data_IF_087392169933
#
_entry.id   IF_087392169933
#
_cell.length_a   1.000
_cell.length_b   1.000
_cell.length_c   1.000
_cell.angle_alpha   90.00
_cell.angle_beta   90.00
_cell.angle_gamma   90.00
#
_symmetry.space_group_name_H-M   'P 1'
#
loop_
_entity.id
_entity.type
_entity.pdbx_description
1 polymer ?
#
# COMPACT_ATOMS: atom_id res chain seq x y z
N UNK A 1 65.92 -28.34 45.47
CA UNK A 1 66.57 -27.49 46.24
C UNK A 1 66.87 -25.90 46.14
N UNK A 2 66.63 -24.77 47.07
CA UNK A 2 66.35 -24.67 47.81
C UNK A 2 65.59 -23.16 47.50
N UNK A 3 64.73 -22.50 48.25
CA UNK A 3 64.12 -22.04 49.14
C UNK A 3 63.42 -20.51 48.93
N UNK A 4 62.18 -20.74 49.40
CA UNK A 4 61.05 -20.26 50.30
C UNK A 4 62.21 -18.15 50.68
N UNK A 5 60.89 -17.47 50.14
CA UNK A 5 60.91 -16.13 51.47
C UNK A 5 59.51 -15.61 51.26
N UNK A 6 58.35 -15.80 51.93
CA UNK A 6 57.45 -14.92 52.47
C UNK A 6 57.63 -13.29 53.02
N UNK A 7 56.67 -12.71 53.22
CA UNK A 7 55.93 -11.60 52.48
C UNK A 7 56.21 -10.16 53.08
N UNK A 8 55.75 -9.21 52.53
CA UNK A 8 55.29 -7.91 53.13
C UNK A 8 53.80 -7.24 53.14
N UNK A 9 53.25 -7.21 53.59
CA UNK A 9 52.26 -6.11 54.01
C UNK A 9 52.46 -4.97 53.71
N UNK A 10 51.96 -4.23 52.85
CA UNK A 10 51.28 -2.22 53.18
C UNK A 10 50.05 -2.18 52.61
N UNK A 11 49.50 -1.93 53.55
CA UNK A 11 48.41 -0.98 53.88
C UNK A 11 47.70 -0.17 53.12
N UNK A 12 46.35 -0.37 53.02
CA UNK A 12 45.79 0.63 52.62
C UNK A 12 45.97 2.09 52.73
N UNK A 13 45.36 2.42 51.39
CA UNK A 13 45.20 4.30 51.91
C UNK A 13 43.97 4.21 51.03
N UNK A 14 42.78 4.51 51.33
CA UNK A 14 41.09 5.06 50.99
C UNK A 14 41.33 6.10 50.82
N UNK A 15 41.07 7.11 49.37
CA UNK A 15 41.11 8.34 48.94
C UNK A 15 39.73 7.89 48.29
N UNK A 16 38.30 8.70 48.86
CA UNK A 16 37.07 8.49 48.28
C UNK A 16 37.54 9.83 47.44
N UNK A 17 37.08 9.88 46.04
CA UNK A 17 36.37 10.44 44.96
C UNK A 17 34.92 10.17 44.83
N UNK A 18 34.19 11.66 45.48
CA UNK A 18 32.66 11.39 45.14
C UNK A 18 32.83 12.09 43.54
N UNK A 19 32.36 11.10 42.95
CA UNK A 19 31.86 11.60 41.48
C UNK A 19 30.82 12.09 41.32
N UNK A 20 29.90 13.51 41.52
CA UNK A 20 28.94 13.69 41.34
C UNK A 20 28.12 13.62 40.13
N UNK A 21 27.15 12.21 39.87
CA UNK A 21 26.61 12.29 38.32
C UNK A 21 25.69 13.37 38.13
N UNK A 22 25.84 14.69 38.02
CA UNK A 22 24.96 15.31 37.15
C UNK A 22 24.21 14.77 35.76
N UNK A 23 23.24 14.43 36.13
CA UNK A 23 22.10 13.73 35.57
C UNK A 23 21.20 15.03 34.84
N UNK A 24 21.93 15.24 33.56
CA UNK A 24 21.67 16.19 32.32
C UNK A 24 20.04 15.66 31.83
N UNK A 25 19.07 16.19 32.60
CA UNK A 25 17.50 15.72 32.13
C UNK A 25 17.47 16.79 30.71
N UNK A 26 17.63 15.75 29.98
CA UNK A 26 17.01 16.33 28.52
C UNK A 26 15.56 16.15 28.98
N UNK A 27 14.75 17.41 28.36
CA UNK A 27 13.16 18.03 28.49
C UNK A 27 12.96 17.03 27.18
N UNK A 28 12.42 15.60 27.25
CA UNK A 28 11.33 15.12 26.36
C UNK A 28 10.81 16.38 25.88
N UNK A 29 10.28 17.50 25.01
CA UNK A 29 9.32 17.88 24.87
C UNK A 29 8.32 16.87 24.37
N UNK A 30 7.48 16.41 25.05
CA UNK A 30 6.46 15.63 24.88
C UNK A 30 5.57 16.88 24.01
N UNK A 31 5.66 16.83 22.71
CA UNK A 31 4.27 17.65 21.85
C UNK A 31 3.34 17.23 22.03
N UNK A 32 2.27 17.73 22.92
CA UNK A 32 1.24 17.51 23.13
C UNK A 32 0.49 17.30 22.02
N UNK A 33 -0.12 16.44 21.71
CA UNK A 33 -0.85 15.26 20.61
C UNK A 33 -2.40 16.66 20.81
N UNK A 34 -2.89 17.58 19.90
CA UNK A 34 -4.36 17.75 20.09
C UNK A 34 -5.06 16.81 19.57
N UNK A 35 -5.76 16.11 20.46
CA UNK A 35 -6.00 15.00 20.81
C UNK A 35 -7.07 14.58 19.16
N UNK A 36 -6.01 13.96 18.49
CA UNK A 36 -6.95 13.27 17.63
C UNK A 36 -8.52 12.82 17.92
N UNK A 37 -9.51 12.48 17.31
CA UNK A 37 -10.37 12.21 17.00
C UNK A 37 -10.32 10.89 16.98
N UNK A 38 -10.84 9.96 18.02
CA UNK A 38 -10.52 8.85 18.09
C UNK A 38 -10.66 7.81 16.73
N UNK A 39 -10.13 6.71 16.11
CA UNK A 39 -10.12 6.69 15.13
C UNK A 39 -11.66 5.91 14.27
N UNK A 40 -11.99 6.25 13.33
CA UNK A 40 -13.67 6.36 12.95
C UNK A 40 -13.89 3.86 13.44
N UNK A 41 -14.49 3.72 13.45
CA UNK A 41 -14.98 2.47 14.09
C UNK A 41 -15.12 1.64 12.64
N UNK A 42 -14.40 0.84 12.48
CA UNK A 42 -14.36 0.11 11.23
C UNK A 42 -15.34 -1.59 11.54
N UNK A 43 -16.60 -1.31 11.12
CA UNK A 43 -16.98 -2.60 11.65
C UNK A 43 -17.64 -3.83 10.39
N UNK A 44 -17.00 -4.80 9.98
CA UNK A 44 -17.36 -5.95 9.32
C UNK A 44 -18.79 -5.89 8.89
N UNK A 45 -19.17 -5.54 7.53
CA UNK A 45 -20.44 -5.63 7.29
C UNK A 45 -20.81 -6.60 6.35
N UNK A 46 -20.49 -7.47 5.42
CA UNK A 46 -20.44 -8.52 4.29
C UNK A 46 -19.28 -8.88 3.62
N UNK A 47 -18.96 -10.35 3.23
CA UNK A 47 -17.93 -10.72 2.59
C UNK A 47 -18.16 -11.94 2.10
N UNK A 48 -17.84 -12.12 0.87
CA UNK A 48 -18.17 -13.03 -0.05
C UNK A 48 -16.51 -13.86 -0.43
N UNK A 49 -16.52 -15.12 -1.08
CA UNK A 49 -15.26 -15.38 -1.40
C UNK A 49 -15.91 -16.14 -3.02
N UNK A 50 -14.82 -16.18 -4.45
CA UNK A 50 -15.15 -16.70 -5.71
C UNK A 50 -14.37 -18.02 -5.18
N UNK A 51 -15.65 -19.00 -5.72
CA UNK A 51 -14.69 -20.36 -6.55
C UNK A 51 -13.38 -20.37 -6.85
N UNK A 52 -12.31 -21.04 -6.63
CA UNK A 52 -11.31 -21.53 -7.52
C UNK A 52 -11.38 -21.75 -8.89
N UNK A 53 -10.72 -21.29 -9.74
CA UNK A 53 -10.62 -21.85 -10.54
C UNK A 53 -11.91 -21.12 -11.62
N UNK A 54 -12.73 -19.64 -10.91
CA UNK A 54 -13.58 -18.93 -11.38
C UNK A 54 -13.28 -18.50 -12.71
N UNK A 55 -13.44 -18.94 -14.27
CA UNK A 55 -13.59 -18.21 -15.64
C UNK A 55 -15.12 -17.43 -16.31
N UNK A 56 -14.70 -16.24 -16.88
CA UNK A 56 -15.38 -15.61 -17.18
C UNK A 56 -14.78 -14.92 -18.57
N UNK A 57 -15.71 -14.90 -19.59
CA UNK A 57 -15.30 -14.19 -21.33
C UNK A 57 -14.10 -14.80 -21.42
N UNK A 58 -13.99 -16.48 -21.26
CA UNK A 58 -12.36 -17.31 -21.54
C UNK A 58 -11.30 -16.60 -21.13
N UNK A 59 -11.13 -15.80 -20.07
CA UNK A 59 -10.47 -15.44 -18.70
C UNK A 59 -10.43 -16.41 -17.24
N UNK A 60 -9.17 -16.20 -16.96
CA UNK A 60 -9.31 -16.67 -15.55
C UNK A 60 -9.43 -16.03 -14.82
N UNK A 61 -10.55 -15.71 -13.12
CA UNK A 61 -10.64 -14.35 -12.67
C UNK A 61 -9.54 -15.07 -11.65
N UNK A 62 -9.06 -13.76 -11.21
CA UNK A 62 -8.04 -13.86 -10.20
C UNK A 62 -6.90 -12.88 -10.31
N UNK A 63 -6.07 -12.95 -9.14
CA UNK A 63 -5.04 -11.78 -9.19
C UNK A 63 -5.53 -10.00 -8.86
N UNK A 64 -6.59 -10.52 -8.52
CA UNK A 64 -7.50 -8.88 -7.97
C UNK A 64 -6.72 -7.79 -7.12
N UNK A 65 -5.71 -7.31 -7.72
CA UNK A 65 -4.75 -6.03 -6.85
C UNK A 65 -5.51 -4.78 -6.76
N UNK A 66 -6.27 -4.59 -7.80
CA UNK A 66 -7.03 -3.12 -7.72
C UNK A 66 -8.33 -2.71 -7.88
N UNK A 67 -9.11 -1.94 -7.05
CA UNK A 67 -10.59 -1.86 -7.32
C UNK A 67 -10.71 -0.43 -7.25
N UNK A 68 -11.80 0.30 -8.50
CA UNK A 68 -12.46 1.19 -8.21
C UNK A 68 -13.68 1.15 -8.67
N UNK A 69 -14.91 2.12 -7.75
CA UNK A 69 -16.38 2.47 -7.89
C UNK A 69 -16.63 3.21 -8.68
N UNK A 70 -17.22 3.21 -9.82
CA UNK A 70 -18.28 4.23 -10.16
C UNK A 70 -19.29 4.31 -10.26
N UNK A 71 -19.93 5.85 -9.65
CA UNK A 71 -20.46 5.40 -8.67
C UNK A 71 -22.20 5.81 -9.85
N UNK A 72 -22.36 7.23 -10.59
CA UNK A 72 -22.69 6.99 -11.46
C UNK A 72 -23.55 5.63 -12.15
N UNK A 73 -22.75 4.82 -12.46
CA UNK A 73 -22.74 3.57 -13.63
C UNK A 73 -23.06 2.23 -12.62
N UNK A 74 -23.27 2.25 -11.30
CA UNK A 74 -23.25 0.90 -10.26
C UNK A 74 -22.24 0.50 -10.92
N UNK A 75 -21.01 0.81 -10.98
CA UNK A 75 -20.25 -0.64 -11.66
C UNK A 75 -18.81 -0.49 -10.87
N UNK A 76 -18.72 -1.64 -10.49
CA UNK A 76 -16.97 -1.84 -10.47
C UNK A 76 -15.98 -2.08 -11.10
N UNK A 77 -14.71 -1.47 -10.87
CA UNK A 77 -13.48 -1.98 -11.83
C UNK A 77 -12.64 -2.88 -10.95
N UNK A 78 -11.98 -3.96 -11.49
CA UNK A 78 -11.27 -4.87 -10.48
C UNK A 78 -10.08 -5.41 -11.68
N UNK A 79 -8.85 -4.90 -10.97
CA UNK A 79 -7.90 -4.88 -12.01
C UNK A 79 -7.17 -6.28 -11.36
N UNK A 80 -6.88 -6.98 -13.09
CA UNK A 80 -6.06 -8.39 -12.39
C UNK A 80 -4.49 -8.18 -12.40
N UNK A 81 -3.61 -8.28 -11.84
CA UNK A 81 -2.01 -8.65 -11.68
C UNK A 81 -1.32 -9.44 -12.79
N UNK A 82 -2.25 -10.00 -13.74
CA UNK A 82 -1.83 -11.47 -14.54
C UNK A 82 -0.74 -10.34 -15.23
N UNK A 83 0.30 -10.57 -15.37
CA UNK A 83 0.94 -10.23 -16.17
C UNK A 83 1.46 -11.38 -17.75
N UNK A 84 0.10 -11.22 -17.89
CA UNK A 84 -0.10 -11.85 -19.81
C UNK A 84 0.12 -12.95 -19.40
N UNK A 85 -0.02 -13.70 -18.21
CA UNK A 85 0.49 -15.15 -18.41
C UNK A 85 -0.40 -16.55 -18.70
N UNK A 86 -2.03 -15.73 -18.25
CA UNK A 86 -3.47 -16.66 -18.06
C UNK A 86 -4.37 -15.82 -19.38
N UNK A 87 -4.08 -14.71 -19.14
CA UNK A 87 -4.65 -13.95 -20.42
C UNK A 87 -4.60 -12.35 -20.39
N UNK A 88 -4.43 -11.82 -21.60
CA UNK A 88 -3.76 -10.13 -21.51
C UNK A 88 -4.17 -9.58 -20.52
N UNK A 89 -3.00 -8.52 -20.32
CA UNK A 89 -3.49 -7.66 -19.01
C UNK A 89 -4.99 -7.06 -19.15
N UNK A 90 -5.71 -7.45 -18.33
CA UNK A 90 -7.49 -6.77 -18.15
C UNK A 90 -7.66 -6.31 -16.72
N UNK A 91 -9.17 -5.14 -17.04
CA UNK A 91 -9.89 -5.02 -16.08
C UNK A 91 -11.17 -6.03 -15.96
N UNK A 92 -11.22 -6.06 -15.18
CA UNK A 92 -12.79 -7.15 -14.85
C UNK A 92 -14.17 -6.07 -14.56
N UNK A 93 -15.28 -5.73 -15.01
CA UNK A 93 -16.05 -4.99 -14.57
C UNK A 93 -17.17 -5.39 -13.86
N UNK A 94 -17.72 -5.65 -13.11
CA UNK A 94 -18.90 -6.15 -12.33
C UNK A 94 -19.43 -5.18 -11.37
N UNK A 95 -20.72 -6.03 -10.93
CA UNK A 95 -21.85 -5.26 -9.96
C UNK A 95 -21.60 -6.10 -8.23
N UNK A 96 -21.46 -5.69 -7.30
CA UNK A 96 -21.83 -6.41 -5.95
C UNK A 96 -23.15 -5.84 -5.56
N UNK A 97 -24.01 -6.96 -5.24
CA UNK A 97 -25.25 -7.01 -4.71
C UNK A 97 -25.23 -5.75 -3.52
N UNK A 98 -26.18 -5.10 -3.13
CA UNK A 98 -26.64 -4.27 -2.04
C UNK A 98 -26.24 -4.90 -0.54
N UNK A 99 -25.36 -3.89 -0.11
CA UNK A 99 -24.99 -4.13 1.34
C UNK A 99 -25.73 -4.40 2.34
N UNK A 100 -25.64 -5.78 2.99
CA UNK A 100 -26.08 -6.06 4.03
C UNK A 100 -25.60 -6.68 5.11
N UNK A 101 -26.16 -6.58 5.94
CA UNK A 101 -25.34 -7.51 7.54
C UNK A 101 -25.52 -8.52 6.95
N UNK A 102 -24.38 -9.78 7.21
CA UNK A 102 -24.17 -10.95 7.60
C UNK A 102 -24.67 -11.61 5.52
N UNK A 103 -24.79 -10.64 4.81
CA UNK A 103 -25.50 -11.48 3.10
C UNK A 103 -24.04 -11.46 3.01
N UNK A 104 -24.22 -12.67 1.90
CA UNK A 104 -23.19 -12.97 1.10
C UNK A 104 -22.44 -12.09 -0.08
N UNK A 105 -21.30 -11.56 -0.23
CA UNK A 105 -20.78 -10.72 -1.61
C UNK A 105 -20.56 -11.91 -2.46
N UNK A 106 -21.25 -11.55 -3.30
CA UNK A 106 -21.52 -12.38 -4.84
C UNK A 106 -21.17 -11.57 -6.24
N UNK A 107 -20.17 -11.13 -6.55
CA UNK A 107 -19.64 -10.13 -7.38
C UNK A 107 -20.60 -10.53 -8.63
N UNK A 108 -20.87 -9.97 -9.49
CA UNK A 108 -21.97 -10.43 -11.02
C UNK A 108 -21.49 -9.71 -12.36
N UNK A 109 -20.31 -10.64 -12.87
CA UNK A 109 -19.57 -10.32 -13.85
C UNK A 109 -20.40 -9.48 -14.67
N UNK A 110 -20.16 -8.49 -15.73
CA UNK A 110 -20.42 -8.00 -16.31
C UNK A 110 -19.77 -7.62 -17.97
N UNK A 111 -17.94 -7.51 -17.82
CA UNK A 111 -17.31 -7.33 -19.20
C UNK A 111 -15.82 -7.30 -18.17
N UNK A 112 -15.33 -7.69 -19.46
CA UNK A 112 -13.96 -7.71 -19.58
C UNK A 112 -12.64 -6.66 -20.38
N UNK A 113 -12.15 -5.62 -19.67
CA UNK A 113 -11.72 -4.66 -20.82
C UNK A 113 -10.37 -5.30 -20.61
N UNK A 114 -9.70 -5.44 -22.23
CA UNK A 114 -8.32 -5.67 -22.38
C UNK A 114 -7.21 -4.40 -22.54
N UNK A 115 -6.44 -4.49 -21.49
CA UNK A 115 -5.50 -3.27 -21.61
C UNK A 115 -4.60 -3.23 -22.60
N UNK A 116 -4.33 -2.28 -23.26
CA UNK A 116 -3.80 -2.40 -24.40
C UNK A 116 -2.29 -1.32 -24.80
N UNK A 117 -1.33 -1.63 -25.15
CA UNK A 117 -0.14 -0.54 -25.47
C UNK A 117 -0.77 0.66 -26.73
N UNK A 118 0.77 1.50 -27.04
CA UNK A 118 0.25 2.30 -27.38
C UNK A 118 0.49 2.05 -29.09
N UNK A 119 0.51 1.07 -29.35
CA UNK A 119 0.10 0.32 -30.72
C UNK A 119 -1.34 -0.10 -31.05
N UNK A 120 -2.13 -0.38 -29.74
CA UNK A 120 -3.39 -0.78 -29.81
C UNK A 120 -3.92 -1.84 -29.58
N UNK A 121 -2.59 -2.73 -29.43
CA UNK A 121 -2.24 -4.13 -29.30
C UNK A 121 -2.39 -4.73 -27.35
N UNK A 122 -2.82 -5.58 -27.67
CA UNK A 122 -2.88 -6.55 -25.68
C UNK A 122 -1.17 -6.35 -25.17
N UNK A 123 -0.95 -5.98 -24.24
CA UNK A 123 0.39 -6.07 -23.56
C UNK A 123 0.95 -7.17 -23.97
N UNK A 124 2.42 -7.41 -24.47
CA UNK A 124 2.76 -8.46 -24.59
C UNK A 124 3.14 -9.27 -22.92
N UNK A 125 3.65 -10.56 -23.27
CA UNK A 125 3.55 -11.06 -21.74
C UNK A 125 4.87 -10.63 -21.16
N UNK A 126 4.67 -10.29 -19.94
CA UNK A 126 5.26 -9.50 -18.56
C UNK A 126 6.07 -8.64 -18.85
N UNK A 127 5.11 -7.42 -20.02
CA UNK A 127 5.37 -6.29 -20.60
C UNK A 127 5.10 -5.51 -19.29
N UNK A 128 3.59 -5.61 -19.10
CA UNK A 128 3.17 -4.65 -17.67
C UNK A 128 3.07 -5.65 -16.35
N UNK A 129 2.73 -4.95 -15.55
CA UNK A 129 2.53 -5.73 -14.18
C UNK A 129 1.37 -4.98 -13.52
N UNK A 130 0.23 -5.05 -13.47
CA UNK A 130 -0.75 -3.92 -12.93
C UNK A 130 -1.35 -4.49 -11.80
N UNK A 131 -0.90 -3.46 -10.79
CA UNK A 131 -0.93 -3.42 -9.39
C UNK A 131 -1.89 -2.79 -8.75
N UNK A 132 -1.90 -1.56 -9.28
CA UNK A 132 -3.07 -0.39 -8.60
C UNK A 132 -3.71 -0.07 -9.57
N UNK A 133 -5.19 0.32 -9.20
CA UNK A 133 -5.75 1.21 -10.14
C UNK A 133 -7.21 2.20 -9.07
N UNK A 134 -7.34 3.34 -10.38
CA UNK A 134 -8.32 3.99 -9.80
C UNK A 134 -8.78 4.98 -10.92
N UNK A 135 -10.22 5.31 -10.63
CA UNK A 135 -11.46 5.70 -12.01
C UNK A 135 -11.53 6.76 -11.33
N UNK A 136 -11.01 7.82 -12.97
CA UNK A 136 -11.27 8.97 -13.04
C UNK A 136 -12.13 9.07 -13.65
N UNK A 137 -13.68 10.10 -12.47
CA UNK A 137 -14.78 10.13 -13.38
C UNK A 137 -14.74 11.80 -14.48
N UNK A 138 -15.73 11.17 -15.69
CA UNK A 138 -15.86 12.06 -16.55
C UNK A 138 -16.09 13.28 -16.43
N UNK A 139 -15.57 14.30 -16.39
CA UNK A 139 -15.93 16.18 -16.20
C UNK A 139 -15.46 16.56 -17.67
N UNK A 140 -16.25 17.74 -17.92
CA UNK A 140 -16.49 18.88 -18.57
C UNK A 140 -16.54 18.12 -19.92
N UNK A 141 -17.60 17.38 -20.49
CA UNK A 141 -17.95 16.61 -21.23
C UNK A 141 -16.14 15.18 -21.63
N UNK A 142 -15.76 15.59 -21.19
CA UNK A 142 -14.87 14.21 -21.08
C UNK A 142 -15.15 13.08 -20.29
N UNK A 143 -14.93 12.20 -21.02
CA UNK A 143 -15.08 10.22 -20.40
C UNK A 143 -14.59 10.16 -19.37
N UNK A 144 -14.79 9.42 -18.43
CA UNK A 144 -14.36 8.70 -17.07
C UNK A 144 -13.26 7.66 -18.05
N UNK A 145 -12.04 7.94 -17.23
CA UNK A 145 -10.92 7.10 -17.55
C UNK A 145 -10.26 6.15 -16.27
N UNK A 146 -9.22 5.15 -16.94
CA UNK A 146 -8.81 4.25 -15.74
C UNK A 146 -7.66 4.96 -15.47
N UNK A 147 -6.99 5.03 -14.62
CA UNK A 147 -5.26 5.15 -13.71
C UNK A 147 -5.23 3.63 -13.43
N UNK A 148 -3.71 3.48 -13.61
CA UNK A 148 -3.29 2.41 -13.29
C UNK A 148 -2.10 2.22 -13.18
N UNK A 149 -1.40 1.96 -12.22
CA UNK A 149 -0.17 1.56 -12.03
C UNK A 149 0.43 0.29 -12.11
N UNK A 150 1.61 -0.08 -12.81
CA UNK A 150 2.47 -1.69 -13.45
C UNK A 150 3.54 -1.17 -12.37
N UNK A 151 3.93 -2.35 -11.33
CA UNK A 151 4.96 -3.04 -11.04
C UNK A 151 6.57 -2.63 -11.87
N UNK A 152 6.14 -2.92 -13.23
CA UNK A 152 7.03 -2.86 -14.57
C UNK A 152 7.92 -4.48 -14.16
N UNK A 153 9.08 -4.56 -14.54
CA UNK A 153 9.86 -5.86 -14.64
C UNK A 153 11.31 -5.50 -14.23
N UNK A 154 11.48 -5.32 -12.87
CA UNK A 154 13.06 -4.43 -13.02
C UNK A 154 14.56 -5.15 -13.63
N UNK A 155 14.06 -6.90 -13.42
CA UNK A 155 15.29 -7.91 -13.99
C UNK A 155 14.65 -7.67 -15.62
N UNK A 156 14.04 -7.64 -15.88
CA UNK A 156 13.43 -7.99 -17.50
C UNK A 156 14.17 -5.65 -18.02
N UNK A 157 14.54 -5.53 -17.03
CA UNK A 157 14.85 -3.75 -17.12
C UNK A 157 13.59 -3.02 -17.85
N UNK A 158 12.50 -3.21 -17.15
CA UNK A 158 10.89 -2.86 -17.78
C UNK A 158 10.76 -2.09 -16.24
N UNK A 159 10.77 -0.70 -16.48
CA UNK A 159 10.59 0.22 -15.17
C UNK A 159 8.91 0.35 -14.98
N UNK A 160 9.14 0.66 -13.35
CA UNK A 160 7.74 0.95 -13.30
C UNK A 160 6.81 2.16 -14.15
N UNK A 161 5.56 1.63 -14.13
CA UNK A 161 4.38 2.89 -14.73
C UNK A 161 3.42 3.61 -13.99
N UNK A 162 2.71 4.53 -14.61
CA UNK A 162 1.62 4.75 -14.08
C UNK A 162 1.17 5.48 -15.48
N UNK A 163 0.06 5.00 -16.28
CA UNK A 163 -0.86 4.67 -17.14
C UNK A 163 -2.38 5.49 -16.86
N UNK A 164 -3.27 5.98 -17.75
CA UNK A 164 -4.14 6.31 -17.90
C UNK A 164 -4.58 5.72 -19.23
N UNK A 165 -5.87 4.90 -18.80
CA UNK A 165 -6.35 4.51 -20.06
C UNK A 165 -8.43 4.61 -20.37
N UNK A 166 -8.87 4.87 -21.42
CA UNK A 166 -10.40 4.47 -21.53
C UNK A 166 -10.94 3.80 -21.45
N UNK A 167 -12.12 3.74 -21.09
CA UNK A 167 -12.73 2.66 -20.13
C UNK A 167 -12.87 1.40 -21.15
N UNK A 168 -12.88 1.67 -22.50
CA UNK A 168 -12.11 0.13 -23.69
C UNK A 168 -10.82 -0.18 -23.61
N UNK A 169 -9.89 0.21 -22.28
CA UNK A 169 -8.90 -0.25 -22.29
C UNK A 169 -7.53 0.20 -23.40
N UNK A 170 -8.16 1.07 -24.33
CA UNK A 170 -7.27 1.94 -25.28
C UNK A 170 -6.12 2.64 -24.26
N UNK A 171 -4.86 2.45 -24.07
CA UNK A 171 -4.28 3.41 -23.82
C UNK A 171 -4.47 5.39 -24.08
N UNK A 172 -4.20 5.91 -23.53
CA UNK A 172 -3.96 7.16 -23.47
C UNK A 172 -3.17 8.15 -23.55
N UNK A 173 -2.24 8.16 -22.26
CA UNK A 173 -0.86 8.67 -21.70
C UNK A 173 -0.50 7.54 -21.17
N UNK A 174 1.32 7.55 -20.64
CA UNK A 174 1.62 7.38 -19.54
C UNK A 174 2.34 8.80 -18.61
N UNK A 175 2.06 8.87 -17.47
CA UNK A 175 2.83 10.02 -16.73
C UNK A 175 3.89 9.51 -16.46
N UNK A 176 4.70 10.56 -16.34
CA UNK A 176 6.17 10.33 -16.68
C UNK A 176 6.64 10.12 -14.82
N UNK A 177 6.99 9.13 -14.01
CA UNK A 177 7.49 8.93 -13.03
C UNK A 177 8.83 9.35 -12.46
N UNK A 178 8.87 10.39 -11.45
CA UNK A 178 10.39 10.88 -10.97
C UNK A 178 11.34 9.71 -11.07
N UNK A 179 12.77 10.68 -11.51
CA UNK A 179 13.89 9.77 -11.86
C UNK A 179 13.91 8.73 -11.54
N UNK A 180 14.11 9.11 -9.54
CA UNK A 180 14.61 7.59 -9.06
C UNK A 180 13.80 6.98 -8.66
N UNK A 181 11.96 6.64 -9.29
CA UNK A 181 11.48 5.47 -9.14
C UNK A 181 11.33 4.66 -10.38
N UNK A 182 11.66 5.16 -11.54
CA UNK A 182 12.29 4.60 -13.08
C UNK A 182 14.17 4.12 -13.05
N UNK A 183 15.04 4.26 -12.30
CA UNK A 183 16.42 3.72 -12.35
C UNK A 183 16.41 2.49 -12.26
N UNK A 184 16.52 1.88 -13.67
CA UNK A 184 16.68 0.51 -13.31
C UNK A 184 18.25 0.20 -13.89
N UNK A 185 18.85 -1.32 -13.22
CA UNK A 185 20.28 -1.66 -13.60
C UNK A 185 21.08 -1.34 -12.69
N UNK A 186 20.77 -0.63 -11.52
CA UNK A 186 22.02 -0.15 -10.63
C UNK A 186 21.38 -0.65 -9.78
N UNK A 187 22.54 -1.49 -8.98
CA UNK A 187 22.78 -2.39 -7.91
C UNK A 187 22.09 -1.64 -6.35
N UNK A 188 22.33 -0.59 -6.33
CA UNK A 188 22.21 0.12 -5.33
C UNK A 188 21.62 1.42 -5.29
N UNK A 189 20.48 1.73 -6.28
CA UNK A 189 19.66 2.81 -6.78
C UNK A 189 18.57 2.18 -7.68
N UNK A 190 17.43 3.02 -7.35
CA UNK A 190 16.02 2.61 -7.62
C UNK A 190 15.08 1.67 -7.32
N UNK A 191 14.15 1.30 -8.00
CA UNK A 191 12.63 0.58 -7.48
C UNK A 191 13.88 -1.15 -7.44
N UNK A 192 12.99 -1.77 -6.94
CA UNK A 192 13.52 -3.48 -6.42
C UNK A 192 12.59 -3.94 -6.89
N UNK A 193 12.87 -5.08 -7.33
CA UNK A 193 12.15 -6.27 -8.60
C UNK A 193 10.82 -6.68 -7.54
N UNK A 194 9.41 -6.53 -7.81
CA UNK A 194 8.30 -6.74 -6.82
C UNK A 194 8.36 -6.03 -5.89
N UNK A 195 8.25 -4.59 -5.47
CA UNK A 195 8.35 -3.54 -4.70
C UNK A 195 8.33 -2.52 -4.96
N UNK A 196 7.81 -2.26 -6.14
CA UNK A 196 7.46 -0.82 -7.08
C UNK A 196 5.81 -0.48 -6.36
N UNK A 197 5.45 -0.18 -7.61
CA UNK A 197 4.01 0.88 -7.59
C UNK A 197 3.06 -0.43 -7.38
N UNK A 198 2.59 -0.23 -5.88
CA UNK A 198 1.52 -0.96 -5.17
C UNK A 198 -0.01 -0.18 -5.04
N UNK A 199 0.08 0.84 -4.95
CA UNK A 199 -1.33 1.74 -4.29
C UNK A 199 -1.13 2.93 -5.24
N UNK A 200 -2.95 3.28 -5.29
CA UNK A 200 -2.91 4.00 -6.36
C UNK A 200 -4.33 5.20 -6.08
N UNK A 201 -4.24 6.27 -5.61
CA UNK A 201 -5.59 6.83 -4.93
C UNK A 201 -5.84 8.17 -5.77
N UNK A 202 -7.42 8.29 -6.33
CA UNK A 202 -7.44 9.79 -6.72
C UNK A 202 -7.91 10.42 -5.72
N UNK A 203 -7.41 11.54 -5.93
CA UNK A 203 -7.63 12.60 -4.45
C UNK A 203 -9.38 13.33 -4.88
N UNK A 204 -9.72 14.02 -4.03
CA UNK A 204 -11.73 14.18 -4.22
C UNK A 204 -11.33 15.67 -4.66
N UNK A 205 -10.23 15.96 -4.95
CA UNK A 205 -10.68 17.15 -5.94
C UNK A 205 -10.59 16.67 -7.65
N UNK A 206 -10.54 15.74 -7.73
CA UNK A 206 -10.09 15.01 -9.21
C UNK A 206 -9.32 15.43 -9.84
N UNK A 207 -8.36 15.95 -9.36
CA UNK A 207 -6.81 16.34 -10.28
C UNK A 207 -5.69 15.93 -9.84
N UNK A 208 -5.75 15.27 -8.72
CA UNK A 208 -4.95 14.80 -8.04
C UNK A 208 -4.79 13.42 -8.24
N UNK A 209 -3.71 12.23 -8.01
CA UNK A 209 -3.36 11.25 -7.93
C UNK A 209 -2.01 10.98 -7.30
N UNK A 210 -2.40 10.32 -6.47
CA UNK A 210 -1.43 9.40 -5.30
C UNK A 210 -0.65 8.05 -5.75
N UNK A 211 0.05 8.06 -5.74
CA UNK A 211 0.85 6.43 -6.43
C UNK A 211 2.04 6.23 -5.55
N UNK A 212 1.67 4.92 -4.42
CA UNK A 212 2.49 4.20 -3.38
C UNK A 212 3.57 3.37 -4.07
N UNK A 213 4.98 3.44 -3.25
CA UNK A 213 6.04 2.45 -3.60
C UNK A 213 5.30 1.17 -2.59
N UNK A 214 5.21 -0.02 -2.88
CA UNK A 214 5.50 -1.12 -2.01
C UNK A 214 6.80 -1.29 -0.74
N UNK A 215 7.55 -1.02 -1.62
CA UNK A 215 8.71 -1.33 -1.00
C UNK A 215 9.70 -0.13 -0.89
N UNK A 216 10.76 0.41 -0.28
CA UNK A 216 11.51 1.38 -0.03
C UNK A 216 12.76 1.33 -1.05
N UNK A 217 13.35 2.00 -1.72
CA UNK A 217 14.09 2.40 -2.69
C UNK A 217 15.62 1.55 -2.54
N UNK A 218 16.44 1.18 -3.20
CA UNK A 218 17.28 0.70 -2.91
C UNK A 218 17.95 1.19 -2.38
N UNK A 219 18.29 2.81 -2.33
CA UNK A 219 19.24 3.59 -1.55
C UNK A 219 18.67 3.91 -0.27
N UNK A 220 17.07 3.74 -0.12
CA UNK A 220 16.52 4.49 0.78
C UNK A 220 16.48 3.20 1.75
N UNK A 221 16.60 2.14 1.64
CA UNK A 221 16.71 0.97 2.50
C UNK A 221 17.88 0.76 3.39
N UNK A 222 17.93 1.27 4.61
CA UNK A 222 18.95 1.12 5.86
C UNK A 222 20.27 -0.50 5.44
N UNK A 223 20.96 0.00 6.25
CA UNK A 223 22.11 -1.46 6.21
C UNK A 223 21.17 -2.55 6.48
N UNK A 224 20.90 -3.45 5.41
CA UNK A 224 20.38 -4.89 5.26
C UNK A 224 20.70 -5.41 6.63
N UNK A 225 19.82 -5.20 7.54
CA UNK A 225 19.97 -6.26 8.68
C UNK A 225 18.50 -6.91 8.94
N UNK A 226 17.97 -8.14 9.02
CA UNK A 226 17.13 -9.16 9.06
C UNK A 226 16.27 -8.22 9.92
N UNK A 227 16.70 -7.83 11.34
CA UNK A 227 15.87 -7.23 12.26
C UNK A 227 15.41 -5.78 11.98
N UNK A 228 16.26 -5.17 10.85
CA UNK A 228 16.01 -3.57 10.91
C UNK A 228 14.59 -3.94 10.14
N UNK A 229 13.64 -2.44 10.60
CA UNK A 229 12.18 -2.46 10.25
C UNK A 229 12.33 -1.79 8.56
N UNK A 230 11.46 -2.20 7.99
CA UNK A 230 11.18 -1.50 6.85
C UNK A 230 11.76 -0.39 6.07
N UNK A 231 12.50 -0.28 4.95
CA UNK A 231 13.09 1.32 4.94
C UNK A 231 11.41 1.57 4.03
N UNK A 232 11.77 3.71 4.22
CA UNK A 232 10.61 4.21 3.79
C UNK A 232 9.99 4.21 2.53
N UNK A 233 8.81 3.52 2.32
CA UNK A 233 8.16 3.93 1.26
C UNK A 233 7.81 5.11 0.44
N UNK A 234 8.13 5.46 -0.80
CA UNK A 234 7.77 6.78 -1.19
C UNK A 234 6.31 6.83 -1.74
N UNK A 235 5.27 8.11 -1.02
CA UNK A 235 4.29 7.90 -1.83
C UNK A 235 4.00 9.36 -2.67
N UNK A 236 3.89 9.29 -4.37
CA UNK A 236 4.15 10.20 -5.19
C UNK A 236 3.08 10.97 -5.26
N UNK A 237 2.89 12.28 -5.20
CA UNK A 237 1.45 13.08 -5.83
C UNK A 237 1.82 13.69 -7.14
N UNK A 238 0.57 13.27 -8.31
CA UNK A 238 0.96 13.55 -9.87
C UNK A 238 -0.67 15.08 -10.23
N UNK A 239 0.03 15.80 -10.62
CA UNK A 239 -1.04 16.86 -10.98
C UNK A 239 -1.52 15.81 -12.46
N UNK A 240 -2.85 15.77 -13.09
CA UNK A 240 -2.84 15.18 -13.53
C UNK A 240 -3.20 16.14 -14.82
N UNK A 241 -3.18 16.97 -14.78
CA UNK A 241 -3.42 18.12 -15.92
C UNK A 241 -2.44 18.04 -16.32
N UNK A 242 -1.25 18.43 -15.43
CA UNK A 242 0.30 18.51 -16.04
C UNK A 242 1.04 17.05 -16.70
N UNK A 243 0.56 15.99 -15.87
CA UNK A 243 0.71 14.62 -15.84
C UNK A 243 1.91 14.58 -15.06
N UNK A 244 2.32 15.12 -14.02
CA UNK A 244 3.64 15.46 -13.30
C UNK A 244 3.49 14.97 -12.05
N UNK A 245 4.59 14.86 -11.31
CA UNK A 245 4.94 14.45 -10.19
C UNK A 245 5.17 16.35 -9.21
N UNK A 246 4.10 16.39 -8.46
CA UNK A 246 4.43 17.68 -7.59
C UNK A 246 4.93 18.03 -6.08
N UNK A 247 4.58 16.53 -5.56
CA UNK A 247 4.64 16.22 -4.08
C UNK A 247 4.95 14.85 -4.36
N UNK A 248 6.04 14.43 -2.79
CA UNK A 248 6.54 13.24 -2.52
C UNK A 248 6.29 13.48 -1.31
N UNK A 249 5.68 12.24 -0.49
CA UNK A 249 6.42 11.86 1.04
C UNK A 249 6.88 10.57 1.46
N UNK A 250 7.54 10.86 2.64
CA UNK A 250 7.94 8.85 2.77
C UNK A 250 6.81 8.62 4.19
N UNK A 251 6.74 7.80 3.69
CA UNK A 251 5.87 6.82 4.61
C UNK A 251 6.81 5.48 5.20
N UNK A 252 6.65 5.23 6.73
CA UNK A 252 7.41 4.34 7.33
C UNK A 252 6.40 3.36 7.34
N UNK A 253 6.06 1.87 6.81
CA UNK A 253 5.59 0.37 7.07
C UNK A 253 6.00 -0.10 8.17
N UNK A 254 5.41 -0.93 9.06
CA UNK A 254 5.37 -1.66 10.31
C UNK A 254 6.48 -2.33 10.01
N UNK A 255 7.13 -2.98 10.79
CA UNK A 255 7.77 -3.99 10.92
C UNK A 255 6.86 -5.65 11.09
N UNK A 256 7.17 -6.43 10.46
CA UNK A 256 6.34 -8.06 10.90
C UNK A 256 6.29 -8.10 12.11
N UNK A 257 4.52 -7.94 13.12
CA UNK A 257 4.53 -7.91 13.73
C UNK A 257 5.58 -9.24 14.68
N UNK A 258 5.51 -10.47 14.20
CA UNK A 258 5.58 -11.39 15.08
C UNK A 258 6.63 -12.08 14.19
N UNK A 259 7.93 -12.54 14.99
CA UNK A 259 8.86 -13.35 14.94
C UNK A 259 10.28 -12.80 15.20
N UNK A 260 11.20 -13.31 15.17
CA UNK A 260 12.49 -13.09 15.34
C UNK A 260 12.99 -13.01 13.96
N UNK A 261 13.78 -11.89 13.53
CA UNK A 261 14.32 -11.50 12.20
C UNK A 261 14.67 -13.03 11.60
N UNK A 262 13.52 -13.07 10.10
CA UNK A 262 13.71 -14.39 9.65
C UNK A 262 14.82 -13.58 8.05
N UNK A 263 15.30 -14.81 7.68
CA UNK A 263 16.45 -14.51 6.26
C UNK A 263 16.01 -13.82 5.33
N UNK A 264 15.99 -13.13 4.28
CA UNK A 264 15.32 -12.50 3.10
C UNK A 264 14.81 -13.64 2.68
N UNK A 265 13.74 -13.35 2.13
CA UNK A 265 13.12 -13.94 0.74
C UNK A 265 11.71 -15.07 1.69
N UNK A 266 11.61 -15.15 3.53
CA UNK A 266 10.82 -15.89 4.66
C UNK A 266 10.31 -14.86 5.16
N UNK A 267 10.06 -13.90 4.74
CA UNK A 267 9.08 -12.43 5.50
C UNK A 267 9.01 -11.29 4.60
N UNK A 268 7.88 -10.82 3.90
CA UNK A 268 8.04 -9.51 3.36
C UNK A 268 6.91 -8.70 3.88
N UNK A 269 7.00 -7.07 3.64
CA UNK A 269 6.55 -6.60 4.29
C UNK A 269 6.33 -5.12 3.69
N UNK A 270 5.21 -4.47 3.02
CA UNK A 270 5.44 -3.46 2.52
C UNK A 270 3.58 -2.25 1.99
N UNK A 271 3.66 -1.88 1.56
CA UNK A 271 1.86 -1.04 1.55
C UNK A 271 1.78 -1.69 0.15
N UNK A 272 0.17 -2.25 0.45
CA UNK A 272 -0.30 -2.75 -0.56
C UNK A 272 -1.52 -2.14 -1.94
N UNK A 273 -1.75 -1.20 -0.87
CA UNK A 273 -2.48 -0.20 -1.38
C UNK A 273 -3.00 0.76 -0.55
N UNK A 274 -3.46 2.12 -0.86
CA UNK A 274 -3.74 3.69 -0.67
C UNK A 274 -4.91 4.04 -0.92
N UNK A 275 -5.77 4.81 -0.05
CA UNK A 275 -7.19 5.19 -0.69
C UNK A 275 -7.30 6.79 0.09
N UNK A 276 -7.32 7.69 -0.43
CA UNK A 276 -7.55 9.28 0.28
C UNK A 276 -8.90 9.42 0.80
N UNK A 277 -8.95 9.21 2.13
CA UNK A 277 -10.17 9.82 2.86
C UNK A 277 -10.67 11.05 2.40
N UNK A 278 -9.83 12.01 2.41
CA UNK A 278 -9.69 13.40 2.25
C UNK A 278 -8.35 14.01 1.80
N UNK A 279 -8.31 15.63 1.37
CA UNK A 279 -7.26 16.20 0.75
C UNK A 279 -5.66 15.67 1.57
N UNK A 280 -6.00 15.47 2.87
CA UNK A 280 -4.96 15.44 3.84
C UNK A 280 -4.84 14.21 4.25
N UNK A 281 -5.74 13.30 4.70
CA UNK A 281 -5.65 11.97 5.05
C UNK A 281 -5.86 10.73 4.02
N UNK A 282 -4.80 9.93 3.52
CA UNK A 282 -4.48 8.96 3.37
C UNK A 282 -4.44 7.62 4.08
N UNK A 283 -5.68 6.54 4.04
CA UNK A 283 -5.69 5.19 4.90
C UNK A 283 -4.93 4.46 3.57
N UNK A 284 -3.91 3.63 4.06
CA UNK A 284 -2.85 3.12 3.95
C UNK A 284 -3.18 1.66 4.66
N UNK A 285 -3.07 0.81 2.98
CA UNK A 285 -2.98 -1.20 3.84
C UNK A 285 -1.90 -1.02 3.62
N UNK A 286 -1.07 -1.85 5.25
CA UNK A 286 -0.42 -3.08 4.90
C UNK A 286 -0.28 -4.30 5.00
N UNK A 287 0.48 -4.92 4.30
CA UNK A 287 0.75 -6.05 3.86
C UNK A 287 2.07 -6.32 5.00
N UNK A 288 1.84 -7.82 5.43
CA UNK A 288 3.38 -8.50 5.66
C UNK A 288 3.12 -10.00 5.99
N UNK A 289 4.06 -10.53 4.96
CA UNK A 289 3.59 -12.14 5.16
C UNK A 289 5.56 -13.27 5.74
N UNK A 290 4.69 -13.93 6.45
CA UNK A 290 6.09 -14.47 6.98
C UNK A 290 5.59 -16.19 7.22
N UNK A 291 6.76 -16.58 6.18
CA UNK A 291 6.77 -18.39 6.90
C UNK A 291 5.83 -18.80 8.39
N UNK A 292 6.24 -17.81 9.25
CA UNK A 292 6.34 -18.27 10.63
C UNK A 292 4.64 -17.68 11.08
N UNK A 293 4.37 -17.09 10.42
CA UNK A 293 3.01 -16.41 11.08
C UNK A 293 1.91 -16.48 9.55
N UNK A 294 2.26 -16.54 8.76
CA UNK A 294 1.23 -16.16 7.49
C UNK A 294 1.05 -15.10 7.33
N UNK A 295 -0.22 -14.44 6.61
CA UNK A 295 -0.38 -13.15 6.36
C UNK A 295 -0.77 -12.29 7.16
N UNK A 296 -0.56 -10.90 7.73
CA UNK A 296 -0.89 -10.47 8.67
C UNK A 296 -0.94 -9.09 7.42
N UNK A 297 -2.33 -8.15 7.94
CA UNK A 297 -2.89 -7.29 7.25
C UNK A 297 -3.59 -6.19 8.58
N UNK A 298 -3.10 -4.84 7.96
CA UNK A 298 -3.29 -3.79 9.00
C UNK A 298 -3.64 -2.75 7.90
N UNK A 299 -4.82 -1.65 8.27
CA UNK A 299 -5.35 -0.11 8.01
C UNK A 299 -4.55 0.69 8.77
N UNK A 300 -4.17 1.56 7.97
CA UNK A 300 -3.32 2.76 9.02
C UNK A 300 -4.25 3.81 8.27
N UNK A 301 -4.34 5.04 8.79
CA UNK A 301 -4.40 6.67 8.16
C UNK A 301 -3.47 7.39 8.61
N UNK A 302 -2.89 8.09 7.56
CA UNK A 302 -1.49 8.12 7.55
C UNK A 302 -1.81 10.08 7.23
N UNK A 303 -1.03 11.07 8.15
CA UNK A 303 -1.49 12.72 8.10
C UNK A 303 -0.20 13.00 6.43
N UNK A 304 -0.17 13.14 5.30
CA UNK A 304 0.40 13.75 4.35
C UNK A 304 0.71 14.96 4.13
N UNK A 305 0.29 16.18 5.25
CA UNK A 305 0.19 17.58 5.52
C UNK A 305 1.76 17.31 6.81
N UNK A 306 1.50 16.64 7.75
CA UNK A 306 2.37 16.42 9.06
C UNK A 306 3.97 15.77 7.69
N UNK A 307 4.39 15.60 6.97
CA UNK A 307 4.97 14.70 6.13
C UNK A 307 6.07 16.11 6.03
N UNK A 308 7.54 15.68 6.08
CA UNK A 308 8.41 16.15 4.65
C UNK A 308 7.86 16.43 3.12
N UNK A 309 8.14 17.34 2.11
CA UNK A 309 8.08 16.57 0.65
C UNK A 309 9.56 16.45 0.34
N UNK A 310 9.48 14.93 0.07
CA UNK A 310 10.89 14.23 -0.40
C UNK A 310 11.15 14.49 -1.64
N UNK A 311 10.05 15.20 -2.85
CA UNK A 311 10.01 14.80 -4.32
C UNK A 311 11.50 15.25 -4.82
N UNK A 312 12.55 15.89 -4.01
CA UNK A 312 13.73 16.20 -4.63
C UNK A 312 14.90 15.49 -4.41
N UNK A 313 14.50 14.41 -3.27
CA UNK A 313 15.19 14.00 -2.61
C UNK A 313 15.69 12.43 -2.78
N UNK A 314 16.90 12.58 -3.68
CA UNK A 314 17.07 11.23 -4.07
C UNK A 314 17.57 10.06 -3.20
N UNK A 315 17.98 10.48 -2.08
CA UNK A 315 18.09 9.08 -0.70
C UNK A 315 17.27 9.68 0.27
N UNK A 316 16.39 8.95 0.57
CA UNK A 316 16.06 9.51 2.10
C UNK A 316 17.18 8.38 3.28
N UNK A 317 17.22 9.54 4.02
CA UNK A 317 18.47 9.24 5.05
C UNK A 317 17.24 9.81 6.82
N UNK A 318 17.54 9.06 7.67
CA UNK A 318 16.78 9.04 8.65
C UNK A 318 17.36 10.43 9.47
N UNK A 319 16.20 11.29 10.16
CA UNK A 319 16.74 12.33 10.42
C UNK A 319 16.82 13.39 9.46
N UNK A 320 16.55 13.00 8.07
CA UNK A 320 17.04 14.39 6.75
C UNK A 320 15.34 14.21 6.41
N UNK A 321 14.03 14.03 6.56
CA UNK A 321 12.81 14.26 6.59
C UNK A 321 12.08 13.87 8.11
N UNK A 322 10.84 14.34 7.79
CA UNK A 322 9.72 13.41 8.45
C UNK A 322 9.11 12.69 8.04
N UNK A 323 8.55 11.31 8.48
CA UNK A 323 7.72 10.63 7.69
C UNK A 323 6.39 11.14 7.64
N UNK A 324 5.67 11.03 7.55
CA UNK A 324 4.09 10.76 7.57
C UNK A 324 3.21 10.35 8.91
N UNK A 325 2.81 11.53 9.74
CA UNK A 325 2.58 10.25 11.26
C UNK A 325 1.49 9.72 10.94
N UNK A 326 1.19 8.51 11.17
CA UNK A 326 0.37 6.87 10.96
C UNK A 326 -0.72 7.26 12.10
N UNK A 327 -1.71 6.60 12.44
CA UNK A 327 -1.94 5.54 13.27
C UNK A 327 -3.12 4.80 12.86
N UNK A 328 -2.97 3.31 13.96
CA UNK A 328 -3.57 1.98 13.64
C UNK A 328 -5.26 2.50 13.57
N UNK A 329 -5.88 2.27 12.28
CA UNK A 329 -7.28 1.96 12.31
C UNK A 329 -7.96 0.45 12.49
N UNK A 330 -7.52 -0.27 12.05
CA UNK A 330 -7.77 -1.61 11.98
C UNK A 330 -6.23 -3.11 11.91
N UNK A 331 -6.40 -3.85 13.03
CA UNK A 331 -5.86 -4.82 12.90
C UNK A 331 -6.44 -6.11 12.30
N UNK A 332 -6.60 -6.27 11.08
CA UNK A 332 -7.38 -7.31 10.32
C UNK A 332 -7.73 -8.92 11.16
N UNK A 333 -6.83 -9.18 12.72
CA UNK A 333 -7.04 -10.32 12.76
C UNK A 333 -8.25 -9.58 13.84
N UNK A 334 -8.64 -8.42 14.59
CA UNK A 334 -9.76 -8.46 15.47
C UNK A 334 -11.00 -7.59 14.13
N UNK A 335 -10.94 -8.11 13.11
CA UNK A 335 -11.98 -7.60 12.39
C UNK A 335 -13.13 -8.56 12.45
N UNK A 336 -13.44 -9.81 12.83
CA UNK A 336 -14.26 -10.82 12.82
C UNK A 336 -14.60 -11.38 11.38
N UNK A 337 -13.21 -11.16 10.38
CA UNK A 337 -13.40 -12.20 9.40
C UNK A 337 -13.13 -13.35 9.38
N UNK A 338 -13.22 -14.76 9.18
CA UNK A 338 -13.29 -16.07 9.06
C UNK A 338 -12.00 -16.26 8.65
N UNK A 339 -11.65 -15.37 7.47
CA UNK A 339 -10.02 -15.71 6.74
C UNK A 339 -9.65 -14.92 6.22
N UNK A 340 -8.50 -14.29 6.75
CA UNK A 340 -7.28 -13.50 6.64
C UNK A 340 -6.49 -13.44 5.16
N UNK A 341 -6.91 -12.91 3.85
CA UNK A 341 -5.55 -13.36 3.05
C UNK A 341 -5.23 -12.00 2.38
N UNK A 342 -4.79 -12.10 1.13
CA UNK A 342 -3.74 -11.46 0.42
C UNK A 342 -4.61 -10.06 0.04
N UNK A 343 -4.92 -8.84 0.99
CA UNK A 343 -5.36 -7.77 0.79
C UNK A 343 -4.21 -6.64 0.04
N UNK A 344 -4.90 -6.59 -1.31
CA UNK A 344 -4.26 -6.00 -1.73
C UNK A 344 -4.86 -4.89 -2.47
N UNK A 345 -6.19 -4.49 -2.64
CA UNK A 345 -7.06 -3.79 -3.01
C UNK A 345 -8.16 -2.84 -2.17
N UNK A 346 -8.49 -1.53 -2.31
CA UNK A 346 -9.66 -0.89 -1.60
C UNK A 346 -10.17 0.58 -2.20
N UNK A 347 -11.29 0.30 -2.17
CA UNK A 347 -11.88 1.49 -2.68
C UNK A 347 -13.42 2.14 -1.54
N UNK A 348 -13.41 3.23 -1.60
CA UNK A 348 -14.82 3.88 -1.12
C UNK A 348 -15.89 2.88 -2.36
N UNK A 349 -17.11 2.71 -1.71
CA UNK A 349 -18.36 1.83 -2.20
C UNK A 349 -19.42 3.07 -1.96
N UNK A 350 -20.73 2.38 -2.14
CA UNK A 350 -21.79 3.23 -1.99
C UNK A 350 -21.92 3.42 -0.67
N UNK A 351 -22.60 4.53 0.13
CA UNK A 351 -22.98 4.90 0.82
C UNK A 351 -23.78 4.21 1.74
N UNK A 352 -24.08 3.57 3.12
CA UNK A 352 -25.53 2.66 3.51
C UNK A 352 -26.79 3.81 3.52
N UNK A 353 -27.79 2.95 3.61
CA UNK A 353 -29.03 4.02 4.02
C UNK A 353 -29.08 4.67 5.66
N UNK A 354 -27.73 4.50 6.16
CA UNK A 354 -27.98 5.44 7.78
C UNK A 354 -26.85 6.51 7.30
N UNK A 355 -26.55 6.32 5.97
CA UNK A 355 -25.69 7.80 5.62
C UNK A 355 -24.33 7.29 6.29
N UNK A 356 -23.55 6.11 6.16
CA UNK A 356 -22.43 5.68 6.67
C UNK A 356 -22.00 5.11 5.58
N UNK A 357 -20.11 5.52 5.38
CA UNK A 357 -19.43 5.33 4.10
C UNK A 357 -19.66 3.65 3.97
N UNK A 358 -19.03 3.41 3.23
CA UNK A 358 -18.37 1.87 3.01
C UNK A 358 -17.05 1.88 2.44
N UNK A 359 -16.22 1.03 3.03
CA UNK A 359 -14.83 0.41 2.03
C UNK A 359 -14.71 -0.72 1.76
N UNK A 360 -14.74 -1.24 0.72
CA UNK A 360 -14.89 -2.55 0.12
C UNK A 360 -13.27 -2.55 -0.52
N UNK A 361 -13.07 -3.96 0.17
CA UNK A 361 -12.02 -4.55 -0.05
C UNK A 361 -11.68 -6.23 -1.09
N UNK A 362 -10.76 -6.46 -1.84
CA UNK A 362 -10.22 -7.19 -2.38
C UNK A 362 -8.93 -8.41 -2.44
N UNK A 363 -9.23 -9.16 -1.96
CA UNK A 363 -7.88 -10.01 -1.94
C UNK A 363 -7.20 -10.48 -3.68
N UNK A 364 -6.23 -10.18 -3.41
CA UNK A 364 -5.46 -11.72 -4.73
C UNK A 364 -5.32 -12.44 -4.11
N UNK A 365 -5.32 -13.88 -5.09
CA UNK A 365 -5.21 -15.04 -4.90
C UNK A 365 -3.92 -15.39 -5.82
N UNK A 366 -2.85 -14.74 -6.47
CA UNK A 366 -2.28 -14.85 -7.01
C UNK A 366 -1.78 -16.22 -7.97
N UNK A 367 -3.42 -16.50 -7.97
CA UNK A 367 -3.78 -17.69 -8.83
C UNK A 367 -3.65 -18.81 -8.33
N UNK A 368 -3.18 -18.65 -7.06
CA UNK A 368 -2.49 -19.74 -6.57
C UNK A 368 -3.87 -20.62 -5.86
N UNK A 369 -3.95 -21.77 -5.73
CA UNK A 369 -5.26 -22.57 -5.21
C UNK A 369 -4.85 -22.68 -3.97
N UNK A 370 -4.50 -22.43 -2.75
CA UNK A 370 -4.22 -22.62 -1.62
C UNK A 370 -4.87 -20.93 -1.17
N UNK A 371 -4.93 -19.69 -2.00
CA UNK A 371 -5.27 -17.98 -1.57
C UNK A 371 -7.14 -18.31 -2.45
N UNK A 372 -7.36 -17.18 -2.02
CA UNK A 372 -8.66 -17.04 -1.74
C UNK A 372 -9.12 -15.55 -2.65
N UNK A 373 -9.52 -15.47 -4.32
CA UNK A 373 -9.93 -14.05 -4.01
C UNK A 373 -11.29 -13.63 -3.13
N UNK A 374 -11.53 -12.91 -2.63
CA UNK A 374 -12.78 -12.61 -1.58
C UNK A 374 -13.00 -11.09 -1.82
N UNK A 375 -14.15 -10.59 -1.69
CA UNK A 375 -14.50 -8.61 -1.18
C UNK A 375 -15.20 -8.84 0.33
N UNK A 376 -14.55 -7.62 0.97
CA UNK A 376 -15.46 -7.75 2.26
C UNK A 376 -15.63 -6.19 2.08
N UNK A 377 -16.92 -5.80 2.84
CA UNK A 377 -17.22 -4.83 3.13
C UNK A 377 -17.27 -4.42 4.82
N UNK A 378 -16.45 -2.92 4.58
CA UNK A 378 -16.37 -2.65 6.04
C UNK A 378 -17.52 -1.69 5.97
N UNK A 379 -18.09 -1.14 7.29
CA UNK A 379 -18.85 -0.27 7.27
C UNK A 379 -18.07 0.57 8.27
N UNK A 380 -18.32 2.43 8.07
CA UNK A 380 -17.05 3.24 8.23
C UNK A 380 -18.30 4.16 9.64
N UNK A 381 -18.08 4.09 10.91
CA UNK A 381 -19.28 4.10 11.63
C UNK A 381 -18.69 5.63 12.54
N UNK A 382 -18.08 6.22 11.95
CA UNK A 382 -17.71 7.44 13.08
C UNK A 382 -18.72 8.41 12.41
N UNK A 383 -19.45 9.24 13.68
CA UNK A 383 -19.77 10.90 13.10
C UNK A 383 -18.63 11.35 12.94
N UNK A 384 -19.09 12.39 11.63
CA UNK A 384 -18.03 13.16 10.81
C UNK A 384 -17.96 13.09 9.72
N UNK A 385 -18.25 11.69 9.00
CA UNK A 385 -17.85 11.41 7.76
C UNK A 385 -19.01 11.99 7.13
N UNK A 386 -19.42 13.62 7.65
CA UNK A 386 -20.42 14.10 6.45
C UNK A 386 -20.54 13.62 5.01
N UNK A 387 -21.66 13.31 4.60
CA UNK A 387 -21.43 13.27 3.01
C UNK A 387 -21.45 14.21 2.57
N UNK A 388 -20.46 14.18 1.80
CA UNK A 388 -19.73 15.38 0.93
C UNK A 388 -20.71 15.08 -0.40
N UNK A 389 -20.90 16.18 -1.48
CA UNK A 389 -22.33 15.99 -1.96
C UNK A 389 -21.48 15.01 -3.40
#
# INVERSE_FOLDING_TARGET
>A
MPRLATPLARRRLLIGASAAAAALAVPVLRARERGAAPPPPLKLLAHGSLPSGTEFKGTLVGGLSGLAYDAPNNLWYALSDDRSRHAPARCYVLRLPPFAAGQPLRPEWVDVITLRGPDGRPFARQQVDPEALALRPGSGGQPATLLWASEGNIRARIAPALYESALNGRLLRQLPLPAHLREIGRLRRGPRNNETLEGLALAPDGRHAWAAMEGALAQDRGTASPAAPPGPCRITRFDLASGRADRQVAYLPEPEPFGPAMPHGVADSGVSEILLRDERHVWVLERAWSLATGVSVRLYEADLDGASDTLGVGTLRPGRYRPTPKRLLLDFRTSGLPHIDNFEAMAWGPPLPNGHRTLVLCTDDNFNPLQVTQFVVMEVTSPGFGTTP
#
